data_IF_791014772317
#
_entry.id   IF_791014772317
#
_cell.length_a   1.000
_cell.length_b   1.000
_cell.length_c   1.000
_cell.angle_alpha   90.00
_cell.angle_beta   90.00
_cell.angle_gamma   90.00
#
_symmetry.space_group_name_H-M   'P 1'
#
loop_
_entity.id
_entity.type
_entity.pdbx_description
1 polymer ?
#
# COMPACT_ATOMS: atom_id res chain seq x y z
N UNK A 1 -22.06 -10.42 7.61
CA UNK A 1 -20.67 -11.12 7.29
C UNK A 1 -19.57 -10.16 8.25
N UNK A 2 -18.76 -10.88 8.98
CA UNK A 2 -18.11 -10.14 10.23
C UNK A 2 -17.32 -9.43 9.18
N UNK A 3 -17.26 -7.66 9.56
CA UNK A 3 -16.45 -6.99 9.06
C UNK A 3 -14.75 -7.26 9.33
N UNK A 4 -14.20 -8.23 8.68
CA UNK A 4 -12.61 -7.85 8.47
C UNK A 4 -12.05 -6.53 9.32
N UNK A 5 -10.97 -6.78 10.15
CA UNK A 5 -10.84 -5.27 10.64
C UNK A 5 -9.12 -5.81 10.00
N UNK A 6 -8.64 -4.86 9.88
CA UNK A 6 -7.66 -4.76 9.44
C UNK A 6 -6.51 -3.35 10.27
N UNK A 7 -5.52 -3.60 10.19
CA UNK A 7 -4.90 -2.31 11.35
C UNK A 7 -2.87 -1.79 10.27
N UNK A 8 -2.75 -0.49 10.74
CA UNK A 8 -1.21 -0.63 10.25
C UNK A 8 -0.37 -1.49 10.73
N UNK A 9 0.55 -2.51 10.10
CA UNK A 9 1.44 -3.08 10.24
C UNK A 9 0.97 -4.36 9.64
N UNK A 10 -0.34 -4.82 9.40
CA UNK A 10 -0.91 -5.67 8.86
C UNK A 10 -0.19 -6.15 7.70
N UNK A 11 0.27 -7.50 7.67
CA UNK A 11 0.59 -7.99 6.12
C UNK A 11 -0.14 -8.78 5.49
N UNK A 12 -0.37 -8.45 4.36
CA UNK A 12 -1.16 -9.27 3.20
C UNK A 12 -0.69 -9.78 2.08
N UNK A 13 -1.47 -10.54 1.65
CA UNK A 13 -1.18 -11.49 0.47
C UNK A 13 -2.08 -10.98 -1.14
N UNK A 14 -0.97 -10.39 -2.10
CA UNK A 14 -2.03 -9.70 -2.79
C UNK A 14 -1.71 -11.09 -3.94
N UNK A 15 -2.75 -11.39 -4.50
CA UNK A 15 -3.14 -12.11 -5.14
C UNK A 15 -3.79 -11.95 -6.45
N UNK A 16 -3.63 -12.80 -7.42
CA UNK A 16 -4.60 -12.31 -9.21
C UNK A 16 -6.13 -12.04 -8.41
N UNK A 17 -6.66 -10.91 -9.40
CA UNK A 17 -8.07 -10.41 -9.09
C UNK A 17 -8.51 -10.43 -10.55
N UNK A 18 -9.73 -10.59 -10.94
CA UNK A 18 -11.15 -10.27 -11.38
C UNK A 18 -11.79 -9.30 -11.60
N UNK A 19 -11.41 -8.55 -12.34
CA UNK A 19 -12.50 -7.43 -12.61
C UNK A 19 -13.14 -7.57 -13.58
N UNK A 20 -14.49 -7.93 -13.46
CA UNK A 20 -15.63 -8.28 -14.86
C UNK A 20 -15.12 -9.57 -15.37
N UNK A 21 -14.77 -9.09 -16.61
CA UNK A 21 -14.17 -10.44 -17.51
C UNK A 21 -12.34 -10.17 -17.77
N UNK A 22 -12.17 -8.93 -17.02
CA UNK A 22 -10.66 -9.36 -17.30
C UNK A 22 -10.02 -9.72 -16.18
N UNK A 23 -8.47 -10.84 -15.93
CA UNK A 23 -7.96 -10.76 -14.70
C UNK A 23 -6.77 -10.19 -14.86
N UNK A 24 -5.84 -9.67 -14.25
CA UNK A 24 -5.09 -8.99 -13.30
C UNK A 24 -4.25 -9.78 -12.86
N UNK A 25 -3.87 -10.58 -13.90
CA UNK A 25 -2.83 -11.60 -13.20
C UNK A 25 -1.37 -11.15 -12.75
N UNK A 26 -0.58 -12.04 -12.05
CA UNK A 26 0.41 -11.80 -11.66
C UNK A 26 1.66 -12.67 -12.21
N UNK A 27 0.95 -13.74 -12.57
CA UNK A 27 1.66 -14.95 -13.67
C UNK A 27 2.72 -15.85 -12.46
N UNK A 28 1.88 -16.13 -11.22
CA UNK A 28 2.39 -16.75 -10.47
C UNK A 28 3.54 -15.44 -9.32
N UNK A 29 3.67 -14.16 -9.57
CA UNK A 29 4.72 -13.36 -9.45
C UNK A 29 3.69 -12.89 -8.04
N UNK A 30 2.77 -13.22 -7.19
CA UNK A 30 2.18 -12.57 -6.33
C UNK A 30 3.41 -11.63 -5.35
N UNK A 31 2.81 -10.59 -4.49
CA UNK A 31 3.27 -9.84 -3.97
C UNK A 31 2.76 -9.76 -2.55
N UNK A 32 3.81 -9.40 -1.40
CA UNK A 32 2.96 -8.81 -0.05
C UNK A 32 3.25 -7.57 -0.13
N UNK A 33 2.17 -7.11 -0.05
CA UNK A 33 1.85 -5.81 1.12
C UNK A 33 2.25 -5.60 2.22
N UNK A 34 2.86 -4.63 3.23
CA UNK A 34 2.58 -3.99 4.64
C UNK A 34 1.90 -2.82 4.60
N UNK A 35 0.79 -2.79 5.60
CA UNK A 35 0.07 -1.46 5.36
C UNK A 35 0.71 -0.70 6.43
N UNK A 36 1.16 0.51 5.73
CA UNK A 36 1.82 1.28 6.85
C UNK A 36 1.19 2.69 7.17
N UNK A 37 -0.34 2.76 6.73
CA UNK A 37 -0.92 3.77 6.96
C UNK A 37 -2.44 3.68 6.76
N UNK A 38 -3.43 3.75 7.36
CA UNK A 38 -5.00 4.24 6.79
C UNK A 38 -5.18 5.44 7.04
N UNK A 39 -5.94 5.77 5.98
CA UNK A 39 -6.07 7.57 6.30
C UNK A 39 -7.47 7.70 7.45
N UNK A 40 -7.86 8.25 8.08
CA UNK A 40 -8.85 9.08 8.57
C UNK A 40 -9.49 10.00 7.53
N UNK A 41 -8.93 10.92 7.20
CA UNK A 41 -9.41 12.28 6.19
C UNK A 41 -9.54 11.80 4.73
N UNK A 42 -8.97 10.32 4.07
CA UNK A 42 -9.67 10.01 2.84
C UNK A 42 -10.30 8.96 3.29
N UNK A 43 -11.67 8.66 2.58
CA UNK A 43 -12.39 7.82 2.81
C UNK A 43 -12.06 6.27 2.07
N UNK A 44 -11.13 5.50 2.81
CA UNK A 44 -10.89 4.38 2.23
C UNK A 44 -9.96 4.13 1.98
N UNK A 45 -8.97 5.23 1.91
CA UNK A 45 -8.01 5.06 1.42
C UNK A 45 -6.36 4.41 2.61
N UNK A 46 -5.89 3.50 1.76
CA UNK A 46 -4.56 2.65 2.86
C UNK A 46 -3.20 3.40 1.85
N UNK A 47 -2.47 3.28 2.45
CA UNK A 47 -0.92 3.25 1.72
C UNK A 47 -0.57 1.88 2.33
N UNK A 48 0.46 1.25 1.48
CA UNK A 48 1.10 0.15 1.46
C UNK A 48 2.57 0.42 1.30
N UNK A 49 3.85 -0.50 1.81
CA UNK A 49 5.19 -1.07 0.66
C UNK A 49 4.75 -2.15 0.49
N UNK A 50 5.27 -2.60 -1.08
CA UNK A 50 5.27 -3.90 -1.42
C UNK A 50 6.25 -4.48 -1.21
N UNK A 51 6.57 -5.67 -0.94
CA UNK A 51 7.77 -6.97 -0.76
C UNK A 51 8.81 -6.73 -2.01
N UNK A 52 9.90 -6.60 -1.98
CA UNK A 52 11.31 -6.50 -2.80
C UNK A 52 10.75 -7.81 -3.35
N UNK A 53 10.82 -9.29 -2.99
CA UNK A 53 10.46 -10.09 -3.79
C UNK A 53 9.34 -10.67 -3.89
N UNK A 54 8.99 -11.88 -4.98
CA UNK A 54 7.43 -12.15 -5.19
C UNK A 54 7.74 -13.85 -4.73
N UNK A 55 6.23 -14.14 -4.54
CA UNK A 55 6.21 -15.34 -3.86
C UNK A 55 5.11 -16.08 -4.81
N UNK A 56 5.23 -17.24 -4.66
CA UNK A 56 4.80 -18.04 -5.44
C UNK A 56 3.22 -18.98 -4.69
N UNK A 57 3.60 -18.98 -3.57
CA UNK A 57 3.09 -19.41 -2.19
C UNK A 57 3.00 -18.37 -0.86
N UNK A 58 2.31 -17.88 0.12
CA UNK A 58 2.07 -17.82 1.44
C UNK A 58 3.40 -18.17 1.84
N UNK A 59 4.37 -17.16 2.03
CA UNK A 59 5.92 -17.50 3.12
C UNK A 59 5.61 -17.80 4.51
N UNK A 60 6.58 -18.57 4.79
CA UNK A 60 6.32 -19.75 6.19
C UNK A 60 6.86 -18.39 7.12
N UNK A 61 8.19 -17.67 6.89
CA UNK A 61 8.49 -16.96 7.87
C UNK A 61 8.24 -15.48 7.51
N UNK A 62 7.20 -14.94 7.95
CA UNK A 62 7.13 -13.63 7.60
C UNK A 62 8.00 -12.22 8.34
N UNK A 63 9.20 -12.89 9.07
CA UNK A 63 9.45 -11.65 9.94
C UNK A 63 11.01 -11.17 8.94
N UNK A 64 11.62 -11.83 8.21
CA UNK A 64 12.16 -11.80 7.12
C UNK A 64 12.15 -11.11 5.98
N UNK A 65 10.47 -10.92 5.56
CA UNK A 65 10.44 -10.24 4.22
C UNK A 65 10.54 -8.53 4.75
N UNK A 66 11.59 -8.42 3.45
CA UNK A 66 12.01 -7.47 2.96
C UNK A 66 11.06 -6.16 1.99
N UNK A 67 11.07 -5.12 2.56
CA UNK A 67 10.10 -4.22 1.94
C UNK A 67 10.82 -3.04 0.96
N UNK A 68 10.07 -2.46 -0.02
CA UNK A 68 10.87 -1.88 -1.08
C UNK A 68 10.44 -0.27 0.08
N UNK A 69 11.00 0.84 -0.64
CA UNK A 69 10.85 2.45 0.06
C UNK A 69 9.81 2.77 -0.64
N UNK A 70 8.40 2.29 -1.50
CA UNK A 70 7.99 3.01 -2.19
C UNK A 70 6.56 2.85 -2.07
N UNK A 71 5.56 3.49 -1.16
CA UNK A 71 3.97 3.63 -0.94
C UNK A 71 3.71 3.77 -1.83
N UNK A 72 2.55 2.54 -2.47
CA UNK A 72 1.32 2.71 -2.94
C UNK A 72 0.15 2.89 -1.97
N UNK A 73 -0.56 4.32 -2.69
CA UNK A 73 -2.04 4.50 -1.74
C UNK A 73 -2.95 3.92 -2.94
N UNK A 74 -4.09 3.30 -2.12
CA UNK A 74 -5.10 2.37 -3.03
C UNK A 74 -6.26 2.93 -1.84
N UNK A 75 -7.27 2.30 -2.59
CA UNK A 75 -8.99 2.18 -1.80
C UNK A 75 -8.21 0.53 -1.30
N UNK A 76 -9.11 0.47 0.05
CA UNK A 76 -9.14 -0.79 0.66
C UNK A 76 -10.16 -1.95 0.93
N UNK A 77 -10.92 -1.84 -0.22
CA UNK A 77 -12.10 -2.54 -1.08
C UNK A 77 -11.45 -3.81 -0.60
N UNK A 78 -10.19 -4.49 -1.28
CA UNK A 78 -9.75 -5.46 -1.17
C UNK A 78 -9.68 -6.14 0.11
N UNK A 79 -8.93 -5.63 0.89
CA UNK A 79 -8.62 -5.82 2.26
C UNK A 79 -10.50 -6.12 2.78
N UNK A 80 -10.91 -5.10 2.90
CA UNK A 80 -12.51 -5.11 3.29
C UNK A 80 -13.35 -6.87 2.93
N UNK A 81 -13.03 -6.67 1.61
CA UNK A 81 -13.57 -7.79 0.95
C UNK A 81 -12.95 -9.44 1.04
N UNK A 82 -11.60 -9.41 1.62
CA UNK A 82 -10.81 -10.88 1.69
C UNK A 82 -10.24 -11.29 0.78
N UNK A 83 -10.33 -10.32 -0.34
CA UNK A 83 -9.55 -10.70 -1.95
C UNK A 83 -7.90 -10.43 -1.59
N UNK A 84 -7.40 -9.73 -0.68
CA UNK A 84 -5.68 -9.34 -0.25
C UNK A 84 -6.48 -9.96 1.35
N UNK A 85 -5.59 -11.00 0.93
CA UNK A 85 -5.69 -12.09 2.82
C UNK A 85 -4.18 -11.38 3.73
N UNK A 86 -5.35 -11.15 5.04
CA UNK A 86 -4.02 -10.52 6.15
C UNK A 86 -3.77 -11.96 6.86
N UNK A 87 -2.18 -11.85 6.50
CA UNK A 87 -1.35 -13.51 6.73
C UNK A 87 -0.37 -13.00 7.70
N UNK A 88 -0.72 -11.83 8.65
CA UNK A 88 0.29 -12.00 9.87
C UNK A 88 0.71 -10.22 9.94
N UNK A 89 1.61 -10.22 10.90
CA UNK A 89 1.75 -8.68 11.23
C UNK A 89 2.83 -8.08 11.22
N UNK A 90 3.74 -6.80 10.83
CA UNK A 90 4.94 -6.28 11.79
C UNK A 90 4.82 -5.19 12.04
N UNK A 91 5.98 -4.93 13.03
CA UNK A 91 5.69 -3.38 13.73
C UNK A 91 6.25 -2.17 12.41
N UNK A 92 5.75 -1.09 12.55
CA UNK A 92 6.18 -0.10 11.75
C UNK A 92 6.92 0.51 12.32
N UNK A 93 8.10 1.31 11.48
CA UNK A 93 8.89 1.75 11.91
C UNK A 93 8.89 3.40 11.50
N UNK A 94 9.48 4.05 12.42
CA UNK A 94 9.28 5.66 12.00
C UNK A 94 9.94 5.43 10.06
N UNK A 95 10.91 5.16 9.77
CA UNK A 95 11.36 5.31 8.63
C UNK A 95 10.42 5.03 7.73
N UNK A 96 9.79 3.33 7.52
CA UNK A 96 8.27 3.82 7.03
C UNK A 96 7.48 4.51 6.90
N UNK A 97 6.96 5.35 8.11
CA UNK A 97 6.23 5.97 8.13
C UNK A 97 6.71 7.55 7.68
N UNK A 98 7.87 7.97 7.47
CA UNK A 98 8.64 9.16 6.55
C UNK A 98 7.95 8.88 5.11
N UNK A 99 8.52 7.30 4.61
CA UNK A 99 8.03 7.19 3.44
C UNK A 99 6.30 7.71 2.85
N UNK A 100 5.78 7.77 3.96
CA UNK A 100 4.48 8.37 3.71
C UNK A 100 3.76 9.75 3.14
N UNK A 101 5.28 10.80 3.44
CA UNK A 101 5.48 12.25 3.18
C UNK A 101 5.40 12.55 1.22
N UNK A 102 4.34 13.45 1.85
CA UNK A 102 3.72 13.72 0.16
C UNK A 102 2.97 15.19 -0.14
N UNK A 103 2.73 15.08 -1.27
CA UNK A 103 2.16 16.77 -1.05
C UNK A 103 0.68 16.27 -1.84
N UNK A 104 -0.09 17.05 -0.80
CA UNK A 104 -1.52 16.82 -1.21
C UNK A 104 -2.13 18.22 -0.99
N UNK A 105 -2.61 18.55 -1.88
CA UNK A 105 -3.25 20.12 -2.43
C UNK A 105 -1.62 21.05 -2.33
N UNK A 106 -1.81 22.34 -1.22
CA UNK A 106 -0.86 22.91 -0.95
C UNK A 106 -0.22 22.50 0.27
N UNK A 107 0.01 21.23 0.94
CA UNK A 107 0.63 21.31 2.14
C UNK A 107 1.27 19.69 1.64
N UNK A 108 2.44 19.62 2.81
CA UNK A 108 3.26 18.39 2.89
C UNK A 108 3.10 17.95 4.47
N UNK A 109 2.51 16.41 3.97
CA UNK A 109 1.48 15.47 4.95
C UNK A 109 2.51 14.62 5.07
N UNK A 110 2.86 13.76 6.54
CA UNK A 110 3.26 12.50 6.34
C UNK A 110 1.51 11.61 7.08
N UNK A 111 1.27 10.49 6.54
CA UNK A 111 0.44 10.34 6.82
C UNK A 111 -0.55 11.16 6.36
N UNK A 112 -1.71 11.58 7.67
CA UNK A 112 -3.06 12.33 7.58
C UNK A 112 -2.18 13.77 8.40
N UNK A 113 -0.82 13.72 8.90
CA UNK A 113 -0.76 15.14 9.51
C UNK A 113 -0.09 15.83 8.61
N UNK A 114 -0.46 17.45 8.63
CA UNK A 114 -0.48 18.49 7.86
C UNK A 114 0.99 18.83 8.88
N UNK A 115 2.40 19.08 8.07
CA UNK A 115 3.49 19.22 8.38
C UNK A 115 3.89 20.30 7.82
N UNK A 116 3.46 21.55 6.61
CA UNK A 116 3.74 22.93 6.67
C UNK A 116 2.90 22.80 4.89
N UNK A 117 2.98 24.42 4.83
CA UNK A 117 2.73 24.61 3.25
C UNK A 117 3.76 23.91 2.44
N UNK A 118 3.84 24.12 1.43
CA UNK A 118 4.47 23.56 0.45
C UNK A 118 4.85 25.00 -0.51
N UNK A 119 6.34 24.92 -0.44
CA UNK A 119 7.28 26.01 -1.20
C UNK A 119 7.53 25.27 -2.65
N UNK A 120 7.94 26.41 -3.27
CA UNK A 120 8.25 25.66 -5.00
C UNK A 120 9.42 24.57 -4.98
N UNK A 121 10.04 24.66 -4.08
CA UNK A 121 11.12 23.58 -4.40
C UNK A 121 10.25 22.18 -4.09
N UNK A 122 8.94 22.11 -3.36
CA UNK A 122 8.71 20.82 -2.81
C UNK A 122 7.82 20.30 -3.90
N UNK A 123 7.94 21.40 -4.89
CA UNK A 123 6.94 20.93 -6.08
C UNK A 123 7.57 19.67 -7.58
N UNK A 124 9.03 20.17 -7.30
CA UNK A 124 10.13 18.94 -7.81
C UNK A 124 10.61 17.61 -6.91
N UNK A 125 10.60 18.11 -5.77
CA UNK A 125 10.92 17.51 -4.62
C UNK A 125 10.26 15.95 -4.44
N UNK A 126 8.31 16.44 -3.99
CA UNK A 126 7.45 15.48 -3.45
C UNK A 126 6.66 15.20 -4.37
N UNK A 127 6.26 13.86 -4.50
CA UNK A 127 5.22 13.38 -5.61
C UNK A 127 3.76 13.96 -4.68
N UNK A 128 2.92 14.44 -5.70
CA UNK A 128 1.66 14.49 -5.37
C UNK A 128 1.26 13.23 -4.93
N UNK A 129 -0.24 13.31 -4.13
CA UNK A 129 -0.52 11.86 -3.69
C UNK A 129 -1.61 11.84 -4.66
N UNK A 130 -1.31 10.47 -5.35
CA UNK A 130 -1.99 9.80 -6.44
C UNK A 130 -2.81 8.07 -5.53
N UNK A 131 -3.92 8.21 -5.67
CA UNK A 131 -4.54 6.68 -5.13
C UNK A 131 -5.07 6.40 -6.75
N UNK A 132 -3.87 4.87 -6.57
CA UNK A 132 -3.83 3.77 -7.97
C UNK A 132 -5.30 3.32 -7.66
N UNK A 133 -6.13 2.78 -8.70
CA UNK A 133 -7.04 2.39 -8.88
C UNK A 133 -6.60 0.74 -9.09
N UNK A 134 -7.47 -0.52 -8.89
CA UNK A 134 -6.71 -1.54 -8.62
C UNK A 134 -6.01 -1.92 -9.86
N UNK A 135 -6.10 -1.98 -11.32
CA UNK A 135 -5.53 -2.01 -12.00
C UNK A 135 -4.71 -1.33 -11.93
N UNK A 136 -4.51 -0.09 -11.81
CA UNK A 136 -2.96 0.55 -11.64
C UNK A 136 -1.89 -0.02 -10.70
N UNK A 137 -2.70 -0.45 -9.83
CA UNK A 137 -1.60 -1.31 -8.16
C UNK A 137 -1.29 -2.65 -8.91
N UNK A 138 -1.63 -3.59 -9.72
CA UNK A 138 -1.23 -4.42 -10.41
C UNK A 138 -0.35 -4.43 -11.36
N UNK A 139 -0.45 -3.27 -12.12
CA UNK A 139 0.64 -2.53 -13.23
C UNK A 139 2.13 -1.96 -12.30
N UNK A 140 1.92 -1.64 -11.51
CA UNK A 140 2.79 -1.17 -10.65
C UNK A 140 3.60 -2.12 -10.15
N UNK A 141 2.51 -3.32 -9.74
CA UNK A 141 3.40 -4.13 -8.44
C UNK A 141 4.17 -4.96 -9.84
N UNK A 142 3.62 -5.11 -11.06
CA UNK A 142 4.48 -6.21 -12.04
C UNK A 142 5.55 -5.49 -12.42
N UNK A 143 5.89 -4.22 -12.18
CA UNK A 143 6.88 -3.36 -13.34
C UNK A 143 7.78 -2.69 -12.39
N UNK A 144 7.56 -3.12 -10.61
CA UNK A 144 8.77 -2.53 -9.94
C UNK A 144 9.55 -3.75 -9.96
#
# INVERSE_FOLDING_TARGET
MKKIQFKEGDLFFINDIKVGKKVFSFENKYRLGKLIYISSLFKDMIGFIPSEDTFNTIPENLNEIKFLENVIYTGNSELKNSNWKIIGYQNITNNEITLTKRRVANAIMIKDDEIRICTDDDYKKYKNQGIAGLAAVHYLLTNI
#
